data_IF_435585664790
#
_entry.id   IF_435585664790
#
_cell.length_a   1.000
_cell.length_b   1.000
_cell.length_c   1.000
_cell.angle_alpha   90.00
_cell.angle_beta   90.00
_cell.angle_gamma   90.00
#
_symmetry.space_group_name_H-M   'P 1'
#
loop_
_entity.id
_entity.type
_entity.pdbx_description
1 polymer ?
#
# COMPACT_ATOMS: atom_id res chain seq x y z
N UNK A 1 15.10 10.66 23.00
CA UNK A 1 13.39 10.61 23.51
C UNK A 1 12.44 9.43 23.41
N UNK A 2 11.73 9.48 24.03
CA UNK A 2 10.69 8.27 24.11
C UNK A 2 9.43 8.39 23.04
N UNK A 3 9.39 7.40 22.27
CA UNK A 3 8.13 7.71 21.23
C UNK A 3 7.74 6.54 20.91
N UNK A 4 6.10 6.60 21.23
CA UNK A 4 4.86 4.91 21.53
C UNK A 4 4.59 5.15 19.41
N UNK A 5 4.73 4.51 18.99
CA UNK A 5 4.50 3.97 17.47
C UNK A 5 3.51 2.99 17.89
N UNK A 6 2.23 3.13 17.45
CA UNK A 6 0.79 2.18 17.37
C UNK A 6 0.34 1.53 16.11
N UNK A 7 0.85 0.40 15.92
CA UNK A 7 0.16 -0.79 14.73
C UNK A 7 2.04 -1.33 14.31
N UNK A 8 1.68 -2.67 14.19
CA UNK A 8 3.17 -2.95 13.73
C UNK A 8 2.83 -4.01 12.17
N UNK A 9 2.41 -2.53 11.42
CA UNK A 9 2.22 -3.09 9.91
C UNK A 9 3.56 -2.18 8.94
N UNK A 10 3.35 -1.90 8.16
CA UNK A 10 4.81 -1.48 7.04
C UNK A 10 5.21 0.29 7.81
N UNK A 11 3.80 0.91 7.98
CA UNK A 11 4.38 2.11 8.00
C UNK A 11 4.67 2.00 9.67
N UNK A 12 3.67 1.38 10.69
CA UNK A 12 4.40 1.62 12.04
C UNK A 12 5.78 0.89 12.70
N UNK A 13 5.94 -0.46 11.83
CA UNK A 13 7.34 -1.06 12.08
C UNK A 13 8.76 -0.58 11.83
N UNK A 14 8.41 -0.06 10.17
CA UNK A 14 9.41 0.71 9.47
C UNK A 14 9.80 1.67 10.42
N UNK A 15 9.28 2.97 10.74
CA UNK A 15 9.09 3.83 11.81
C UNK A 15 9.63 3.76 12.86
N UNK A 16 8.84 2.72 13.30
CA UNK A 16 9.45 2.38 15.01
C UNK A 16 11.81 1.78 14.92
N UNK A 17 11.70 1.00 13.67
CA UNK A 17 12.72 0.47 12.93
C UNK A 17 14.05 2.14 13.17
N UNK A 18 13.25 2.56 12.13
CA UNK A 18 13.98 4.09 11.85
C UNK A 18 14.50 4.91 12.87
N UNK A 19 13.13 5.14 13.56
CA UNK A 19 13.41 6.03 14.80
C UNK A 19 14.32 5.13 16.07
N UNK A 20 14.34 4.14 16.37
CA UNK A 20 15.22 3.72 17.14
C UNK A 20 16.65 3.87 17.27
N UNK A 21 17.27 4.27 16.50
CA UNK A 21 18.34 4.50 16.13
C UNK A 21 19.16 5.16 17.40
N UNK A 22 18.28 6.34 17.71
CA UNK A 22 18.34 7.28 18.86
C UNK A 22 17.62 7.82 19.71
N UNK A 23 16.57 6.52 19.57
CA UNK A 23 15.49 7.26 20.69
C UNK A 23 14.99 5.80 21.23
N UNK A 24 14.35 5.60 22.53
CA UNK A 24 13.55 4.81 22.88
C UNK A 24 12.14 4.87 22.30
N UNK A 25 11.77 3.63 21.76
CA UNK A 25 10.73 3.34 20.82
C UNK A 25 10.33 2.43 21.91
N UNK A 26 8.50 2.53 21.72
CA UNK A 26 7.77 1.43 22.03
C UNK A 26 6.69 1.59 21.07
N UNK A 27 6.73 -0.25 21.02
CA UNK A 27 5.87 -0.21 19.41
C UNK A 27 4.64 -1.10 20.65
N UNK A 28 3.59 0.03 20.03
CA UNK A 28 2.12 -1.27 20.89
C UNK A 28 1.57 -1.80 19.13
N UNK A 29 1.01 -3.19 20.03
CA UNK A 29 0.54 -3.90 18.68
C UNK A 29 -0.54 -4.90 19.79
N UNK A 30 -1.64 -4.98 19.14
CA UNK A 30 -3.33 -5.86 19.36
C UNK A 30 -2.99 -6.97 19.02
N UNK A 31 -2.23 -7.31 18.42
CA UNK A 31 -2.15 -8.96 17.74
C UNK A 31 -1.14 -9.61 18.46
N UNK A 32 -1.77 -10.68 18.64
CA UNK A 32 -0.96 -11.39 19.37
C UNK A 32 -0.16 -12.06 19.00
N UNK A 33 -0.25 -12.77 17.65
CA UNK A 33 0.54 -13.08 16.60
C UNK A 33 1.93 -12.57 16.02
N UNK A 34 1.67 -11.10 15.81
CA UNK A 34 2.74 -10.22 15.85
C UNK A 34 3.69 -10.13 16.76
N UNK A 35 3.05 -9.48 17.79
CA UNK A 35 4.19 -9.39 19.27
C UNK A 35 4.87 -11.30 19.39
N UNK A 36 4.09 -11.96 19.48
CA UNK A 36 5.19 -13.54 19.38
C UNK A 36 6.25 -13.68 18.39
N UNK A 37 5.51 -13.13 17.00
CA UNK A 37 6.68 -12.89 15.88
C UNK A 37 7.91 -12.03 16.37
N UNK A 38 8.02 -10.18 16.54
CA UNK A 38 9.12 -9.37 16.83
C UNK A 38 9.20 -10.02 18.25
N UNK A 39 8.75 -10.74 19.06
CA UNK A 39 9.34 -11.37 19.99
C UNK A 39 10.43 -12.22 19.66
N UNK A 40 10.32 -13.16 18.63
CA UNK A 40 11.37 -13.90 18.16
C UNK A 40 12.20 -13.02 17.08
N UNK A 41 12.56 -12.17 17.26
CA UNK A 41 13.08 -10.99 15.98
C UNK A 41 12.86 -10.99 14.87
N UNK A 42 11.32 -12.10 14.36
CA UNK A 42 10.85 -11.64 13.00
C UNK A 42 10.12 -10.94 12.75
N UNK A 43 10.09 -10.30 11.24
CA UNK A 43 8.92 -9.34 10.84
C UNK A 43 7.77 -9.93 10.58
N UNK A 44 6.58 -9.27 11.39
CA UNK A 44 5.52 -9.79 10.77
C UNK A 44 5.00 -9.38 9.20
N UNK A 45 6.27 -8.83 8.33
CA UNK A 45 5.77 -7.96 7.15
C UNK A 45 6.74 -8.34 6.34
N UNK A 46 6.60 -8.53 5.10
CA UNK A 46 7.77 -8.72 4.27
C UNK A 46 8.11 -7.76 4.16
N UNK A 47 9.26 -7.55 4.56
CA UNK A 47 10.63 -6.72 3.81
C UNK A 47 12.19 -6.68 3.95
N UNK A 48 12.53 -7.52 3.78
CA UNK A 48 14.19 -7.94 3.77
C UNK A 48 15.00 -7.02 4.84
N UNK A 49 14.92 -5.55 3.79
CA UNK A 49 15.74 -4.83 4.65
C UNK A 49 15.31 -4.45 6.45
N UNK A 50 14.04 -4.09 6.51
CA UNK A 50 13.14 -4.38 7.64
C UNK A 50 13.69 -5.59 8.17
N UNK A 51 13.72 -6.79 8.01
CA UNK A 51 14.41 -7.77 8.76
C UNK A 51 15.42 -7.81 9.60
N UNK A 52 16.38 -7.42 8.38
CA UNK A 52 17.97 -7.56 8.98
C UNK A 52 17.61 -6.27 9.88
N UNK A 53 17.36 -4.99 9.61
CA UNK A 53 17.56 -3.63 10.52
C UNK A 53 16.60 -4.05 12.58
N UNK A 54 15.81 -4.49 12.01
CA UNK A 54 14.82 -5.09 13.13
C UNK A 54 15.71 -5.87 14.04
N UNK A 55 16.33 -7.24 13.42
CA UNK A 55 17.22 -8.06 13.95
C UNK A 55 18.60 -7.08 14.85
N UNK A 56 18.66 -6.06 14.06
CA UNK A 56 20.28 -5.60 14.63
C UNK A 56 19.56 -4.26 15.96
N UNK A 57 18.06 -3.47 15.72
CA UNK A 57 17.73 -3.40 17.03
C UNK A 57 16.64 -2.78 17.91
N UNK A 58 16.26 -4.47 17.90
CA UNK A 58 15.07 -5.20 18.31
C UNK A 58 15.72 -4.36 20.23
N UNK A 59 16.96 -4.51 20.28
CA UNK A 59 17.04 -3.92 22.03
C UNK A 59 16.71 -2.56 22.75
N UNK A 60 16.79 -1.74 21.15
CA UNK A 60 15.85 -0.46 21.30
C UNK A 60 14.48 -0.48 20.99
N UNK A 61 14.03 -1.61 21.01
CA UNK A 61 12.12 -1.37 20.78
C UNK A 61 11.66 -2.18 21.75
N UNK A 62 10.99 -1.72 22.51
CA UNK A 62 10.09 -2.49 23.69
C UNK A 62 8.88 -2.70 23.08
N UNK A 63 8.13 -3.93 23.01
CA UNK A 63 6.76 -4.45 22.43
C UNK A 63 5.65 -4.09 23.71
N UNK A 64 4.34 -3.72 23.82
CA UNK A 64 3.28 -3.11 24.17
C UNK A 64 2.20 -4.08 23.37
N UNK A 65 0.81 -4.23 24.42
CA UNK A 65 0.08 -4.44 24.28
C UNK A 65 -1.21 -3.45 25.48
N UNK A 66 -0.25 -2.25 25.98
CA UNK A 66 -0.82 -1.86 27.12
C UNK A 66 -0.28 -0.19 26.48
N UNK A 67 -1.19 0.19 25.85
CA UNK A 67 -0.85 1.77 25.28
C UNK A 67 -0.77 2.82 26.52
N UNK A 68 -2.13 2.88 27.31
CA UNK A 68 -2.08 3.75 28.08
C UNK A 68 -0.77 4.25 29.47
N UNK A 69 -0.86 2.34 29.54
CA UNK A 69 0.67 2.70 30.54
C UNK A 69 1.88 3.16 29.97
N UNK A 70 2.59 2.64 28.93
CA UNK A 70 3.51 3.23 28.02
C UNK A 70 3.56 4.57 27.05
N UNK A 71 2.40 5.02 26.70
CA UNK A 71 1.97 6.37 26.35
C UNK A 71 2.15 7.54 26.59
N UNK A 72 1.88 7.40 28.42
CA UNK A 72 1.89 8.57 29.48
C UNK A 72 2.94 9.69 29.30
N UNK A 73 4.23 8.87 29.47
CA UNK A 73 5.50 9.49 29.61
C UNK A 73 6.15 9.89 28.26
N UNK A 74 5.82 9.31 27.03
CA UNK A 74 6.12 9.37 25.52
C UNK A 74 5.87 10.82 25.18
N UNK A 75 7.09 11.86 24.67
CA UNK A 75 7.46 12.50 23.63
C UNK A 75 6.43 12.99 22.68
N UNK A 76 6.36 11.54 22.31
CA UNK A 76 5.54 11.13 20.43
C UNK A 76 4.96 10.33 20.68
N UNK A 77 3.28 10.33 20.09
CA UNK A 77 2.90 9.10 19.59
C UNK A 77 2.55 8.99 18.58
N UNK A 78 2.94 7.96 17.75
CA UNK A 78 2.57 7.81 15.87
C UNK A 78 1.58 6.68 15.86
N UNK A 79 0.60 7.30 15.12
CA UNK A 79 -0.57 6.48 15.08
C UNK A 79 -0.29 5.41 13.49
N UNK A 80 -0.45 4.78 13.51
CA UNK A 80 -0.27 3.74 12.35
C UNK A 80 -0.99 2.77 11.66
N UNK A 81 -2.01 2.96 12.41
CA UNK A 81 -3.38 1.83 11.95
C UNK A 81 -3.51 2.11 11.08
N UNK A 82 -4.41 0.41 10.41
CA UNK A 82 -5.26 0.72 8.68
C UNK A 82 -6.27 1.63 8.92
N UNK A 83 -6.74 2.25 7.56
CA UNK A 83 -7.36 2.75 7.71
C UNK A 83 -8.38 1.90 6.22
N UNK A 84 -9.33 1.47 6.08
CA UNK A 84 -10.23 1.15 4.95
C UNK A 84 -10.99 1.57 4.30
N UNK A 85 -11.05 1.49 3.39
CA UNK A 85 -11.84 1.80 2.99
C UNK A 85 -13.42 1.45 2.88
N UNK A 86 -14.52 2.38 3.31
CA UNK A 86 -15.93 1.35 3.06
C UNK A 86 -17.24 1.52 2.35
N UNK A 87 -17.28 0.87 0.97
CA UNK A 87 -18.51 1.07 0.26
C UNK A 87 -19.60 1.95 0.88
N UNK A 88 -20.32 0.98 1.86
CA UNK A 88 -21.46 1.94 2.06
C UNK A 88 -21.38 3.18 3.08
N UNK A 89 -20.14 3.75 3.46
CA UNK A 89 -20.19 5.25 4.12
C UNK A 89 -19.61 6.03 3.12
N UNK A 90 -18.62 5.33 1.79
CA UNK A 90 -18.07 6.24 0.92
C UNK A 90 -17.05 7.17 1.77
N UNK A 91 -16.13 6.51 2.78
CA UNK A 91 -15.35 6.95 3.41
C UNK A 91 -14.56 5.81 3.96
N UNK A 92 -13.13 6.38 4.73
CA UNK A 92 -12.18 5.43 5.26
C UNK A 92 -12.59 5.41 7.09
N UNK A 93 -12.82 3.89 6.92
CA UNK A 93 -12.80 3.66 8.37
C UNK A 93 -12.04 4.18 9.18
N UNK A 94 -11.77 5.46 10.31
CA UNK A 94 -10.74 6.05 11.13
C UNK A 94 -10.94 5.34 13.14
N UNK A 95 -11.81 4.44 12.98
CA UNK A 95 -12.46 4.16 14.25
C UNK A 95 -11.47 3.46 15.26
N UNK A 96 -10.36 3.00 14.61
CA UNK A 96 -9.02 2.66 15.66
C UNK A 96 -8.40 4.11 15.53
N UNK A 97 -8.00 4.88 14.76
CA UNK A 97 -7.20 6.26 15.11
C UNK A 97 -8.50 7.04 16.28
N UNK A 98 -10.01 7.16 16.25
CA UNK A 98 -10.50 7.89 16.92
C UNK A 98 -10.14 6.73 18.51
N UNK A 99 -10.18 6.12 18.05
CA UNK A 99 -9.88 4.83 20.07
C UNK A 99 -8.88 5.54 20.60
N UNK A 100 -7.76 5.40 19.81
CA UNK A 100 -6.22 5.58 20.32
C UNK A 100 -6.48 7.47 20.78
N UNK A 101 -7.24 8.21 19.97
CA UNK A 101 -6.52 9.60 20.25
C UNK A 101 -7.89 10.07 21.65
N UNK A 102 -9.20 8.80 21.78
CA UNK A 102 -10.08 9.01 22.92
C UNK A 102 -9.20 8.35 24.39
N UNK A 103 -8.56 7.72 24.17
CA UNK A 103 -7.70 6.81 25.20
C UNK A 103 -6.49 8.12 25.80
N UNK A 104 -5.67 8.33 24.59
CA UNK A 104 -4.52 9.50 24.78
C UNK A 104 -5.02 10.75 25.55
N UNK A 105 -6.84 11.52 25.52
CA UNK A 105 -7.46 12.22 26.11
C UNK A 105 -7.70 11.86 27.51
N UNK A 106 -8.32 10.38 27.25
CA UNK A 106 -8.91 10.04 28.92
C UNK A 106 -7.69 9.86 29.95
N UNK A 107 -6.01 9.80 29.05
CA UNK A 107 -5.11 9.47 29.98
C UNK A 107 -4.16 10.90 30.56
N UNK A 108 -4.80 12.34 29.99
CA UNK A 108 -4.29 13.63 29.47
C UNK A 108 -2.99 13.78 29.07
N UNK A 109 -2.85 12.75 27.70
CA UNK A 109 -1.50 13.10 27.41
C UNK A 109 -0.93 14.06 26.83
N UNK A 110 0.24 14.33 27.51
CA UNK A 110 0.82 15.77 26.97
C UNK A 110 2.06 15.93 25.82
N UNK A 111 2.43 14.78 25.56
CA UNK A 111 3.25 14.97 24.21
C UNK A 111 2.90 15.08 22.86
N UNK A 112 3.09 15.43 21.67
CA UNK A 112 2.48 15.40 20.23
C UNK A 112 1.84 13.80 19.96
N UNK A 113 0.99 14.16 19.06
CA UNK A 113 0.52 13.00 18.32
C UNK A 113 0.97 13.49 17.02
N UNK A 114 1.01 11.89 15.99
CA UNK A 114 1.33 12.30 14.55
C UNK A 114 1.14 11.07 14.01
N UNK A 115 -0.33 11.74 13.30
CA UNK A 115 -1.13 10.56 12.73
C UNK A 115 -0.41 10.06 10.97
N UNK A 116 0.01 9.21 11.33
CA UNK A 116 0.68 8.74 9.64
C UNK A 116 -0.22 7.84 9.20
N UNK A 117 -1.23 7.20 9.81
CA UNK A 117 -2.06 6.77 9.10
C UNK A 117 -3.20 7.39 7.63
N UNK A 118 -3.05 7.22 6.41
CA UNK A 118 -3.94 7.98 5.98
C UNK A 118 -5.42 7.95 6.20
N UNK A 119 -5.94 9.44 6.47
CA UNK A 119 -7.23 9.66 6.59
C UNK A 119 -8.12 10.88 5.77
N UNK A 120 -9.03 10.65 5.70
CA UNK A 120 -10.34 11.87 5.11
C UNK A 120 -9.77 12.80 4.92
N UNK A 121 -9.77 13.69 3.78
CA UNK A 121 -9.29 15.32 3.89
C UNK A 121 -10.19 16.34 5.13
N UNK A 122 -9.66 17.44 6.00
CA UNK A 122 -9.91 17.75 6.50
C UNK A 122 -10.19 17.13 8.49
N UNK A 123 -9.99 15.77 8.24
CA UNK A 123 -9.54 14.80 9.22
C UNK A 123 -9.38 15.59 10.65
N UNK A 124 -8.17 15.88 10.31
CA UNK A 124 -6.97 15.66 11.36
C UNK A 124 -7.39 17.81 12.26
N UNK A 125 -7.84 18.60 11.63
CA UNK A 125 -8.84 19.86 12.36
C UNK A 125 -9.76 19.60 12.77
N UNK A 126 -10.80 18.44 12.46
CA UNK A 126 -11.82 18.07 12.73
C UNK A 126 -11.72 17.71 14.37
N UNK A 127 -10.75 16.44 14.64
CA UNK A 127 -10.18 16.01 15.60
C UNK A 127 -9.05 16.52 16.04
N UNK A 128 -8.63 17.54 15.95
CA UNK A 128 -8.48 18.80 16.73
C UNK A 128 -9.21 19.14 17.68
N UNK A 129 -10.13 19.91 16.93
CA UNK A 129 -11.42 20.58 17.51
C UNK A 129 -12.16 19.86 18.61
N UNK A 130 -12.72 18.61 18.43
CA UNK A 130 -12.83 17.41 19.49
C UNK A 130 -11.91 17.36 20.51
N UNK A 131 -11.07 17.22 20.73
CA UNK A 131 -9.86 16.70 21.52
C UNK A 131 -8.92 18.21 21.56
N UNK A 132 -9.33 19.07 21.97
CA UNK A 132 -8.77 20.34 22.55
C UNK A 132 -6.98 19.95 23.00
N UNK A 133 -7.79 19.25 24.15
CA UNK A 133 -6.23 19.40 24.56
C UNK A 133 -5.21 18.51 24.35
N UNK A 134 -5.60 17.68 23.19
CA UNK A 134 -3.99 17.05 22.64
C UNK A 134 -3.69 17.73 21.70
N UNK A 135 -2.65 17.88 21.28
CA UNK A 135 -1.28 18.50 20.11
C UNK A 135 -1.35 17.22 18.75
N UNK A 136 -2.86 17.86 18.09
CA UNK A 136 -2.89 16.59 16.85
C UNK A 136 -1.84 16.99 15.45
N UNK A 137 -1.02 16.22 14.94
CA UNK A 137 -0.27 16.32 13.30
C UNK A 137 -0.66 15.04 12.40
N UNK A 138 -0.52 16.01 11.36
CA UNK A 138 -0.52 14.73 10.11
C UNK A 138 0.75 14.56 9.26
N UNK A 139 1.15 13.45 9.17
CA UNK A 139 2.71 13.41 8.33
C UNK A 139 2.03 11.95 7.56
N UNK A 140 1.73 12.24 6.45
CA UNK A 140 1.67 11.33 5.17
C UNK A 140 2.86 10.50 5.00
N UNK A 141 2.67 9.71 4.67
CA UNK A 141 3.54 8.50 4.45
C UNK A 141 3.29 7.58 2.45
N UNK A 142 4.21 7.63 2.43
CA UNK A 142 4.82 7.68 0.91
C UNK A 142 5.65 6.17 0.31
N UNK A 143 5.59 5.40 1.48
CA UNK A 143 6.33 4.03 1.66
C UNK A 143 5.85 3.15 0.47
N UNK A 144 6.23 2.30 0.02
CA UNK A 144 6.25 1.03 -0.84
C UNK A 144 5.72 -0.20 -0.01
N UNK A 145 4.82 -1.05 -0.03
CA UNK A 145 5.16 -2.55 0.39
C UNK A 145 6.20 -3.14 -0.12
N UNK A 146 7.26 -4.00 0.81
CA UNK A 146 8.09 -4.90 0.43
C UNK A 146 9.52 -3.68 0.60
N UNK A 147 9.11 -2.19 0.62
CA UNK A 147 10.43 -1.62 0.80
C UNK A 147 9.97 -0.17 1.60
N UNK A 148 9.13 -0.64 2.75
CA UNK A 148 8.76 0.29 3.28
C UNK A 148 10.19 1.08 4.11
N UNK A 149 11.02 0.02 4.77
CA UNK A 149 12.25 0.62 5.76
C UNK A 149 13.00 1.23 4.88
N UNK A 150 13.55 0.89 3.27
CA UNK A 150 14.06 1.67 2.39
C UNK A 150 13.75 3.14 1.95
N UNK A 151 11.98 3.25 1.94
CA UNK A 151 12.03 4.55 1.59
C UNK A 151 11.87 5.24 2.94
N UNK A 152 11.68 4.96 4.21
CA UNK A 152 11.76 5.50 5.01
C UNK A 152 13.68 6.34 5.35
N UNK A 153 14.28 5.53 4.48
CA UNK A 153 16.05 6.17 4.77
C UNK A 153 16.41 6.87 3.42
N UNK A 154 14.94 6.54 2.04
CA UNK A 154 15.83 7.55 1.22
C UNK A 154 14.49 8.36 0.97
N UNK A 155 13.60 9.09 1.79
CA UNK A 155 12.52 9.17 1.60
C UNK A 155 13.02 10.23 0.45
N UNK A 156 11.91 10.21 -0.78
CA UNK A 156 11.65 11.41 -1.71
C UNK A 156 11.74 12.76 -0.75
N UNK A 157 10.72 12.88 0.04
CA UNK A 157 10.00 14.20 0.52
C UNK A 157 9.60 13.57 1.98
N UNK A 158 9.09 15.07 3.42
CA UNK A 158 9.02 14.53 4.18
C UNK A 158 7.85 15.40 4.30
N UNK A 159 6.77 15.33 4.42
CA UNK A 159 5.45 16.34 4.72
C UNK A 159 4.97 16.33 6.36
N UNK A 160 4.66 17.61 6.97
CA UNK A 160 4.81 18.07 7.88
C UNK A 160 3.12 18.84 7.94
N UNK A 161 2.09 18.44 7.98
CA UNK A 161 0.89 18.71 8.08
C UNK A 161 0.35 19.47 9.60
N UNK A 162 1.14 20.64 10.07
CA UNK A 162 0.98 21.29 11.23
C UNK A 162 2.02 22.73 11.37
N UNK A 163 1.75 23.50 12.41
CA UNK A 163 2.48 24.70 12.43
C UNK A 163 3.16 24.64 13.84
N UNK A 164 2.97 23.01 14.88
CA UNK A 164 2.85 23.54 16.22
C UNK A 164 4.66 22.98 16.03
N UNK A 165 5.72 23.42 17.32
CA UNK A 165 6.46 23.59 17.25
C UNK A 165 7.16 22.08 17.67
N UNK A 166 6.70 21.00 18.60
CA UNK A 166 6.59 19.92 18.64
C UNK A 166 6.71 19.20 17.16
N UNK A 167 5.47 19.31 16.13
CA UNK A 167 5.69 18.87 15.11
C UNK A 167 6.83 19.04 14.35
N UNK A 168 7.42 20.24 14.43
CA UNK A 168 8.87 20.98 13.36
C UNK A 168 9.50 19.82 14.07
N UNK A 169 9.70 19.43 15.44
CA UNK A 169 10.57 18.21 16.01
C UNK A 169 10.58 17.20 16.10
N UNK A 170 9.61 16.76 15.20
CA UNK A 170 9.17 15.24 14.95
C UNK A 170 9.78 15.31 13.48
N UNK A 171 9.63 16.16 12.89
CA UNK A 171 10.02 16.62 11.19
C UNK A 171 11.42 16.38 10.97
N UNK A 172 12.49 17.11 11.48
CA UNK A 172 13.81 16.98 12.10
C UNK A 172 14.25 15.43 12.53
N UNK A 173 13.69 14.79 13.42
CA UNK A 173 13.91 13.89 13.53
C UNK A 173 13.64 12.49 12.56
N UNK A 174 12.67 12.82 11.52
CA UNK A 174 12.57 12.25 10.75
C UNK A 174 13.48 12.27 9.67
N UNK A 175 13.61 13.84 9.39
CA UNK A 175 15.20 14.38 8.06
C UNK A 175 16.26 13.61 9.10
N UNK A 176 16.75 13.84 10.18
CA UNK A 176 18.18 13.16 10.81
C UNK A 176 18.04 11.64 10.94
N UNK A 177 16.85 11.20 10.97
CA UNK A 177 16.66 8.96 10.52
C UNK A 177 17.31 8.98 9.58
N UNK A 178 16.98 9.85 8.79
CA UNK A 178 16.85 9.41 7.21
C UNK A 178 18.35 8.79 6.96
N UNK A 179 18.70 8.61 5.59
CA UNK A 179 19.93 7.99 5.35
C UNK A 179 20.62 9.14 4.06
N UNK A 180 19.76 9.51 3.65
CA UNK A 180 19.54 10.35 2.24
C UNK A 180 19.66 12.16 3.12
N UNK A 181 20.96 12.66 2.65
CA UNK A 181 21.09 13.98 2.78
C UNK A 181 19.88 14.72 2.03
N UNK A 182 19.48 15.95 2.30
CA UNK A 182 18.81 16.70 1.69
C UNK A 182 17.54 16.42 1.49
N UNK A 183 16.99 16.05 2.26
CA UNK A 183 16.03 15.49 2.28
C UNK A 183 14.90 17.04 2.35
N UNK A 184 13.64 16.77 1.02
CA UNK A 184 12.87 17.87 0.52
C UNK A 184 11.84 18.25 2.45
N UNK A 185 11.60 18.88 2.57
CA UNK A 185 10.81 19.10 3.71
C UNK A 185 9.77 19.94 3.21
N UNK A 186 8.19 19.70 3.68
CA UNK A 186 7.28 20.71 3.38
C UNK A 186 7.00 20.98 4.47
N UNK A 187 6.52 21.97 5.27
CA UNK A 187 5.62 22.49 6.33
C UNK A 187 4.56 23.22 5.77
N UNK A 188 3.41 22.17 5.99
CA UNK A 188 1.71 22.73 5.53
C UNK A 188 0.55 22.56 6.52
N UNK A 189 -0.62 23.33 6.17
CA UNK A 189 -1.81 22.86 7.11
C UNK A 189 -2.23 21.32 6.80
N UNK A 190 -2.36 20.99 7.86
CA UNK A 190 -2.89 19.50 8.18
C UNK A 190 -3.70 19.15 6.55
N UNK A 191 -5.04 20.02 6.68
CA UNK A 191 -5.81 19.57 5.08
C UNK A 191 -4.85 19.43 3.87
N UNK A 192 -4.17 20.36 3.91
CA UNK A 192 -3.59 20.57 2.34
C UNK A 192 -1.78 19.25 2.67
N UNK A 193 -1.54 18.65 4.06
CA UNK A 193 -0.97 17.54 3.88
C UNK A 193 -1.60 16.07 3.88
N UNK A 194 -2.97 16.00 3.86
CA UNK A 194 -3.91 15.10 3.94
C UNK A 194 -4.22 14.90 2.09
N UNK A 195 -4.54 16.26 1.85
CA UNK A 195 -4.43 16.21 0.19
C UNK A 195 -3.26 15.95 -0.76
N UNK A 196 -2.21 16.30 -0.14
CA UNK A 196 -0.95 16.03 -0.76
C UNK A 196 -1.16 14.05 -0.57
N UNK A 197 -0.99 13.55 0.32
CA UNK A 197 -0.86 11.96 0.31
C UNK A 197 -2.67 11.33 -0.73
N UNK A 198 -3.52 11.96 -0.75
CA UNK A 198 -4.60 12.00 -1.30
C UNK A 198 -4.10 11.82 -3.42
N UNK A 199 -4.31 13.44 -3.42
CA UNK A 199 -3.83 13.00 -5.06
C UNK A 199 -2.73 12.59 -5.19
N UNK A 200 -1.51 12.51 -4.58
CA UNK A 200 -0.37 11.84 -5.08
C UNK A 200 -0.70 10.29 -5.43
N UNK A 201 -1.74 9.42 -4.28
CA UNK A 201 -1.49 7.94 -5.13
C UNK A 201 -2.59 8.37 -5.82
N UNK A 202 -3.52 8.81 -6.09
CA UNK A 202 -4.62 9.02 -7.21
C UNK A 202 -3.87 9.22 -8.78
N UNK A 203 -2.86 10.67 -8.46
CA UNK A 203 -2.54 10.32 -9.90
C UNK A 203 -1.31 9.22 -10.13
N UNK A 204 -0.49 8.76 -9.33
CA UNK A 204 -0.41 7.41 -9.61
C UNK A 204 -1.20 6.20 -10.27
N UNK A 205 -2.32 6.00 -9.44
CA UNK A 205 -3.46 5.66 -10.26
C UNK A 205 -3.97 5.92 -11.35
N UNK A 206 -3.96 7.24 -12.00
CA UNK A 206 -4.34 7.47 -12.88
C UNK A 206 -3.28 7.45 -13.86
N UNK A 207 -1.92 7.38 -13.61
CA UNK A 207 -0.71 7.21 -14.78
C UNK A 207 -0.64 5.92 -15.34
N UNK A 208 -1.06 4.76 -14.31
CA UNK A 208 -0.86 3.74 -14.12
C UNK A 208 -2.30 3.04 -15.51
N UNK A 209 -3.37 3.60 -15.42
CA UNK A 209 -4.61 3.61 -16.15
C UNK A 209 -4.82 4.34 -17.26
N UNK A 210 -3.83 5.31 -17.54
CA UNK A 210 -3.25 6.11 -18.69
C UNK A 210 -2.64 4.62 -19.63
N UNK A 211 -1.44 4.04 -19.08
CA UNK A 211 -0.52 3.04 -19.69
C UNK A 211 -1.46 1.70 -19.65
N UNK A 212 -2.52 1.81 -18.99
CA UNK A 212 -3.25 0.55 -19.17
C UNK A 212 -4.38 0.45 -20.67
N UNK A 213 -4.66 1.53 -20.55
CA UNK A 213 -5.54 1.90 -21.73
C UNK A 213 -4.68 2.17 -23.43
N UNK A 214 -3.15 2.98 -23.19
CA UNK A 214 -2.81 2.57 -23.98
C UNK A 214 -1.91 1.42 -24.20
N UNK A 215 -2.09 0.25 -23.51
CA UNK A 215 -1.35 -1.10 -23.78
C UNK A 215 -3.17 -1.75 -24.55
N UNK A 216 -4.28 -1.57 -24.01
CA UNK A 216 -5.72 -1.96 -24.68
C UNK A 216 -5.81 -1.37 -26.09
N UNK A 217 -5.31 -0.27 -26.14
CA UNK A 217 -5.54 0.57 -27.53
C UNK A 217 -4.48 -0.34 -28.36
N UNK A 218 -3.09 -0.57 -27.89
CA UNK A 218 -1.93 -1.35 -29.09
C UNK A 218 -2.61 -3.05 -29.01
N UNK A 219 -2.99 -3.76 -28.25
CA UNK A 219 -3.50 -4.98 -28.18
C UNK A 219 -4.62 -4.95 -29.24
N UNK A 220 -5.76 -4.17 -29.40
CA UNK A 220 -7.05 -4.45 -30.18
C UNK A 220 -6.21 -3.79 -31.60
N UNK A 221 -5.45 -2.96 -31.98
CA UNK A 221 -4.53 -2.82 -33.27
C UNK A 221 -3.76 -3.56 -33.72
N UNK A 222 -3.10 -4.49 -32.56
CA UNK A 222 -2.14 -5.50 -33.04
C UNK A 222 -0.88 -4.38 -33.57
N UNK A 223 -0.71 -3.85 -32.68
CA UNK A 223 0.70 -2.44 -32.30
C UNK A 223 1.91 -3.23 -31.25
N UNK A 224 2.89 -2.88 -31.40
CA UNK A 224 3.77 -2.71 -30.17
C UNK A 224 3.68 -2.40 -29.14
N UNK A 225 2.96 -2.32 -27.62
CA UNK A 225 2.73 -1.80 -26.68
C UNK A 225 4.12 -1.17 -26.32
N UNK A 226 5.47 -2.10 -25.95
CA UNK A 226 6.47 -1.58 -25.55
C UNK A 226 7.11 -0.42 -26.16
N UNK A 227 7.41 -0.57 -27.96
CA UNK A 227 7.99 0.46 -28.84
C UNK A 227 6.74 1.50 -28.50
N UNK A 228 5.54 1.43 -28.24
CA UNK A 228 4.31 2.54 -28.02
C UNK A 228 4.87 3.56 -26.82
N UNK A 229 5.34 2.43 -25.45
CA UNK A 229 5.31 3.37 -24.18
C UNK A 229 6.48 3.56 -23.96
N UNK A 230 8.13 2.70 -24.81
CA UNK A 230 9.33 3.29 -24.71
C UNK A 230 9.07 4.99 -25.86
N UNK A 231 8.49 5.04 -26.68
CA UNK A 231 8.62 6.50 -27.56
C UNK A 231 7.96 7.75 -26.42
N UNK A 232 6.73 7.46 -25.90
CA UNK A 232 6.03 8.32 -25.05
C UNK A 232 6.45 8.53 -23.66
N UNK A 233 7.88 7.43 -23.43
CA UNK A 233 8.14 8.08 -22.21
C UNK A 233 9.25 8.46 -22.40
N UNK A 234 10.32 8.71 -23.56
CA UNK A 234 11.39 9.07 -23.88
C UNK A 234 10.78 10.83 -23.35
N UNK A 235 9.82 11.14 -23.68
CA UNK A 235 9.42 12.94 -23.65
C UNK A 235 10.16 12.89 -22.17
N UNK A 236 11.14 14.18 -21.57
CA UNK A 236 11.56 14.14 -20.06
C UNK A 236 10.40 14.64 -19.30
N UNK A 237 9.21 15.01 -20.08
CA UNK A 237 8.17 16.08 -19.03
C UNK A 237 7.10 14.36 -18.62
N UNK A 238 7.49 13.50 -19.38
CA UNK A 238 6.47 12.15 -19.29
C UNK A 238 7.57 11.68 -18.51
N UNK A 239 8.62 11.21 -18.92
CA UNK A 239 9.59 10.10 -18.14
C UNK A 239 9.12 8.78 -17.88
N UNK A 240 10.05 7.62 -17.74
CA UNK A 240 9.52 6.11 -17.48
C UNK A 240 9.40 5.30 -15.81
N UNK A 241 8.38 6.34 -15.07
CA UNK A 241 8.25 5.98 -14.07
C UNK A 241 6.43 5.62 -13.94
N UNK A 242 6.45 4.68 -13.24
CA UNK A 242 4.86 4.25 -13.38
C UNK A 242 4.29 4.08 -14.86
N UNK A 243 5.13 3.39 -15.63
CA UNK A 243 4.01 3.13 -17.18
C UNK A 243 4.18 2.03 -17.41
N UNK A 244 4.59 1.09 -16.87
CA UNK A 244 4.61 -0.50 -17.12
C UNK A 244 2.88 -0.72 -17.01
N UNK A 245 2.44 -1.50 -17.96
CA UNK A 245 0.99 -2.20 -17.96
C UNK A 245 0.73 -3.25 -16.62
N UNK A 246 -0.52 -3.29 -16.87
CA UNK A 246 -0.96 -4.72 -15.58
C UNK A 246 -2.33 -5.01 -15.88
N UNK A 247 -3.03 -5.88 -15.10
CA UNK A 247 -4.26 -5.96 -15.35
C UNK A 247 -5.06 -5.21 -14.83
N UNK A 248 -4.70 -3.77 -13.96
CA UNK A 248 -5.11 -2.83 -13.27
C UNK A 248 -4.30 -2.03 -12.47
N UNK A 249 -4.33 -1.34 -11.39
CA UNK A 249 -4.17 -0.55 -10.66
C UNK A 249 -4.49 -1.59 -9.60
N UNK A 250 -3.74 -1.77 -8.52
CA UNK A 250 -4.39 -2.64 -7.44
C UNK A 250 -3.23 -2.42 -6.32
N UNK A 251 -3.16 -3.16 -5.37
CA UNK A 251 -2.86 -2.87 -3.86
C UNK A 251 -3.54 -2.19 -2.82
N UNK A 252 -2.74 -1.94 -1.98
CA UNK A 252 -4.14 -1.71 -0.47
C UNK A 252 -4.19 0.11 -0.63
N UNK A 253 -3.22 0.69 -1.20
CA UNK A 253 -3.05 2.25 -1.32
C UNK A 253 -4.06 2.74 -2.28
N UNK A 254 -3.50 2.84 -3.63
CA UNK A 254 -3.77 3.13 -4.65
C UNK A 254 -5.26 3.40 -5.06
N UNK A 255 -6.82 1.56 -4.91
CA UNK A 255 -7.40 1.60 -4.79
C UNK A 255 -8.01 2.63 -3.95
N UNK A 256 -7.94 2.35 -2.52
CA UNK A 256 -8.82 3.34 -1.56
C UNK A 256 -8.62 4.45 -1.42
N UNK A 257 -7.68 4.85 -1.72
CA UNK A 257 -7.26 6.24 -1.40
C UNK A 257 -7.78 6.98 -2.71
N UNK A 258 -7.82 6.57 -3.89
CA UNK A 258 -8.43 7.20 -5.03
C UNK A 258 -9.93 7.16 -4.98
N UNK A 259 -10.62 6.52 -4.32
CA UNK A 259 -12.39 6.45 -4.36
C UNK A 259 -12.00 7.34 -2.67
N UNK A 260 -11.08 7.49 -1.91
CA UNK A 260 -11.60 8.69 -0.98
C UNK A 260 -11.56 9.99 -1.79
N UNK A 261 -10.32 9.91 -2.29
CA UNK A 261 -10.61 11.36 -2.65
C UNK A 261 -11.37 11.35 -4.13
N UNK A 262 -12.39 10.36 -4.47
CA UNK A 262 -13.57 10.88 -5.22
C UNK A 262 -14.78 11.14 -4.47
N UNK A 263 -14.61 10.88 -3.16
CA UNK A 263 -15.91 10.85 -2.18
C UNK A 263 -15.39 12.18 -1.45
N UNK A 264 -14.62 13.16 -1.56
CA UNK A 264 -13.98 14.24 -0.98
C UNK A 264 -14.08 15.13 -1.90
N UNK A 265 -14.73 15.19 -3.26
CA UNK A 265 -14.70 16.30 -4.23
C UNK A 265 -16.35 16.19 -3.96
N UNK A 266 -17.02 15.47 -3.98
CA UNK A 266 -18.75 15.82 -3.91
C UNK A 266 -19.36 16.52 -4.43
N UNK A 267 -19.57 17.87 -4.26
CA UNK A 267 -20.42 18.99 -5.53
C UNK A 267 -19.12 19.90 -5.80
N UNK A 268 -17.49 19.04 -6.05
CA UNK A 268 -16.76 19.86 -6.85
C UNK A 268 -16.81 19.18 -7.91
N UNK A 269 -16.34 20.02 -9.08
CA UNK A 269 -16.55 19.46 -10.61
C UNK A 269 -15.15 18.51 -10.77
N UNK A 270 -15.30 17.43 -11.22
CA UNK A 270 -14.01 16.61 -11.28
C UNK A 270 -14.76 15.83 -12.45
N UNK A 271 -14.20 15.28 -13.38
CA UNK A 271 -14.24 13.97 -14.25
C UNK A 271 -12.93 12.98 -13.93
N UNK A 272 -12.03 13.54 -14.00
CA UNK A 272 -10.24 13.05 -14.35
C UNK A 272 -10.74 11.68 -13.24
N UNK A 273 -10.82 12.11 -12.19
CA UNK A 273 -11.02 11.17 -11.07
C UNK A 273 -11.70 10.00 -10.99
N UNK A 274 -12.83 10.73 -11.21
CA UNK A 274 -13.89 9.32 -11.40
C UNK A 274 -13.89 8.44 -12.89
N UNK A 275 -13.16 8.95 -13.86
CA UNK A 275 -12.31 8.23 -14.87
C UNK A 275 -11.54 7.46 -14.63
N UNK A 276 -10.11 8.03 -13.89
CA UNK A 276 -9.36 6.89 -13.29
C UNK A 276 -10.00 5.46 -12.65
N UNK A 277 -11.18 5.83 -12.14
CA UNK A 277 -11.39 4.41 -10.94
C UNK A 277 -12.38 3.85 -12.24
N UNK A 278 -12.93 4.36 -13.26
CA UNK A 278 -14.20 3.81 -14.22
C UNK A 278 -12.83 2.97 -15.33
N UNK A 279 -11.25 3.57 -15.88
CA UNK A 279 -10.59 3.08 -16.42
C UNK A 279 -10.66 1.85 -15.81
N UNK A 280 -10.08 1.77 -14.48
CA UNK A 280 -9.36 0.60 -13.77
C UNK A 280 -10.31 -0.50 -14.22
N UNK A 281 -11.70 -0.53 -13.42
CA UNK A 281 -13.05 -1.33 -14.35
C UNK A 281 -12.53 -1.86 -15.01
N UNK A 282 -12.94 -1.09 -16.32
CA UNK A 282 -12.78 -1.39 -17.61
C UNK A 282 -11.64 -1.95 -18.08
N UNK A 283 -10.25 -2.16 -17.22
CA UNK A 283 -9.47 -2.60 -17.80
C UNK A 283 -9.14 -4.04 -17.40
N UNK A 284 -10.27 -4.54 -16.16
CA UNK A 284 -9.98 -5.71 -15.54
C UNK A 284 -11.21 -6.14 -16.37
N UNK A 285 -12.63 -6.05 -16.89
CA UNK A 285 -13.24 -6.34 -17.77
C UNK A 285 -12.61 -6.70 -19.37
N UNK A 286 -12.05 -6.06 -19.66
CA UNK A 286 -11.20 -5.92 -21.16
C UNK A 286 -10.16 -7.37 -20.57
N UNK A 287 -9.24 -7.77 -19.76
CA UNK A 287 -8.81 -8.84 -19.59
C UNK A 287 -8.92 -10.32 -19.37
N UNK A 288 -10.21 -10.07 -18.63
CA UNK A 288 -11.40 -10.99 -18.16
C UNK A 288 -12.14 -11.39 -19.93
N UNK A 289 -12.49 -10.52 -20.88
CA UNK A 289 -13.00 -11.10 -22.05
C UNK A 289 -12.07 -11.20 -23.05
N UNK A 290 -10.61 -10.78 -22.70
CA UNK A 290 -9.68 -11.08 -23.71
C UNK A 290 -9.19 -13.14 -23.27
N UNK A 291 -9.25 -13.32 -22.33
CA UNK A 291 -8.97 -14.53 -21.66
C UNK A 291 -9.98 -15.36 -22.27
N UNK A 292 -11.62 -14.99 -21.87
CA UNK A 292 -12.62 -15.82 -22.68
C UNK A 292 -12.87 -16.49 -23.84
N UNK A 293 -12.21 -15.03 -24.45
CA UNK A 293 -12.19 -15.29 -26.43
C UNK A 293 -11.14 -16.22 -26.57
N UNK A 294 -10.40 -16.68 -25.91
CA UNK A 294 -8.75 -17.50 -26.13
C UNK A 294 -9.56 -18.57 -26.02
N UNK A 295 -10.57 -19.06 -25.16
CA UNK A 295 -11.39 -20.23 -24.53
C UNK A 295 -10.73 -21.27 -24.32
N UNK A 296 -9.59 -21.16 -23.21
CA UNK A 296 -8.80 -22.61 -22.35
C UNK A 296 -9.97 -22.99 -21.92
N UNK A 297 -9.31 -24.35 -21.48
CA UNK A 297 -9.87 -25.44 -20.60
C UNK A 297 -9.84 -24.94 -19.49
N UNK A 298 -8.88 -25.00 -19.10
CA UNK A 298 -7.84 -24.60 -17.75
C UNK A 298 -7.26 -23.10 -17.16
N UNK A 299 -7.81 -22.41 -17.12
CA UNK A 299 -6.71 -21.07 -16.42
C UNK A 299 -6.27 -21.27 -14.68
N UNK A 300 -4.99 -21.34 -15.06
CA UNK A 300 -4.15 -21.11 -13.96
C UNK A 300 -3.96 -19.89 -13.73
N UNK A 301 -4.25 -19.83 -12.35
CA UNK A 301 -4.01 -18.35 -11.49
C UNK A 301 -2.52 -18.28 -10.87
N UNK A 302 -1.37 -17.58 -11.62
CA UNK A 302 0.18 -17.83 -10.69
C UNK A 302 -0.32 -16.20 -9.79
N UNK A 303 -0.02 -16.99 -8.27
CA UNK A 303 -0.09 -15.86 -7.59
C UNK A 303 -1.26 -14.60 -7.33
N UNK A 304 -1.71 -14.63 -6.42
CA UNK A 304 -2.43 -13.81 -5.52
C UNK A 304 -1.93 -12.54 -5.47
N UNK A 305 -0.70 -12.55 -5.18
CA UNK A 305 -0.36 -10.96 -4.98
C UNK A 305 0.12 -10.39 -5.97
N UNK A 306 0.27 -9.17 -6.23
CA UNK A 306 0.35 -8.11 -7.12
C UNK A 306 1.28 -7.47 -7.79
N UNK A 307 2.28 -7.40 -6.19
CA UNK A 307 3.86 -7.02 -5.99
C UNK A 307 4.66 -7.93 -5.40
N UNK A 308 5.57 -8.68 -6.44
CA UNK A 308 6.61 -9.51 -5.83
C UNK A 308 6.89 -9.50 -4.22
N UNK A 309 6.90 -8.44 -3.84
CA UNK A 309 7.44 -8.42 -2.49
C UNK A 309 6.50 -7.93 -1.42
N UNK A 310 5.55 -8.35 -1.78
CA UNK A 310 4.03 -8.06 -1.23
C UNK A 310 3.28 -9.59 -0.61
N UNK A 311 2.84 -9.02 0.86
CA UNK A 311 2.09 -9.99 1.41
C UNK A 311 0.01 -10.06 1.16
N UNK A 312 0.18 -8.54 0.42
CA UNK A 312 -1.25 -7.77 0.65
C UNK A 312 -1.62 -8.61 -0.95
N UNK A 313 -2.71 -9.52 -0.88
CA UNK A 313 -3.70 -9.91 -1.87
C UNK A 313 -5.02 -9.67 -1.95
N UNK A 314 -5.62 -8.76 -0.68
CA UNK A 314 -6.93 -8.19 -0.56
C UNK A 314 -7.89 -6.99 -1.79
N UNK A 315 -6.83 -5.95 -2.03
CA UNK A 315 -7.27 -5.01 -3.44
C UNK A 315 -6.61 -5.55 -4.58
N UNK A 316 -5.86 -6.94 -4.85
CA UNK A 316 -5.17 -7.65 -5.95
C UNK A 316 -6.32 -7.47 -6.98
N UNK A 317 -5.65 -6.68 -8.26
CA UNK A 317 -6.78 -6.56 -9.28
C UNK A 317 -6.65 -8.12 -9.69
N UNK A 318 -6.09 -9.32 -9.56
CA UNK A 318 -6.22 -10.73 -9.79
C UNK A 318 -7.43 -10.89 -9.38
N UNK A 319 -7.29 -10.89 -8.02
CA UNK A 319 -8.70 -11.23 -7.36
C UNK A 319 -10.08 -10.77 -8.24
N UNK A 320 -9.90 -9.73 -8.06
CA UNK A 320 -11.23 -9.36 -8.98
C UNK A 320 -11.44 -9.57 -10.87
N UNK A 321 -10.24 -10.11 -11.21
CA UNK A 321 -10.62 -11.21 -12.26
C UNK A 321 -10.92 -12.10 -12.23
N UNK A 322 -10.43 -13.16 -10.75
CA UNK A 322 -10.43 -14.55 -10.97
C UNK A 322 -11.94 -14.50 -10.75
N UNK A 323 -12.61 -13.29 -10.05
CA UNK A 323 -14.18 -13.84 -9.59
C UNK A 323 -14.84 -13.51 -11.05
N UNK A 324 -14.57 -12.31 -11.86
CA UNK A 324 -14.92 -12.35 -12.51
C UNK A 324 -14.63 -13.51 -14.23
N UNK A 325 -13.61 -13.87 -14.04
CA UNK A 325 -13.41 -15.75 -14.96
C UNK A 325 -14.27 -16.36 -14.29
N UNK A 326 -14.89 -16.61 -12.80
CA UNK A 326 -15.44 -17.69 -11.97
C UNK A 326 -16.68 -17.31 -12.89
N UNK A 327 -17.36 -16.36 -12.77
CA UNK A 327 -18.67 -15.70 -13.28
C UNK A 327 -19.06 -16.55 -14.45
N UNK A 328 -17.57 -15.99 -15.34
CA UNK A 328 -18.14 -16.67 -17.06
C UNK A 328 -18.10 -18.02 -17.09
N UNK A 329 -17.63 -19.03 -15.62
CA UNK A 329 -18.13 -20.23 -15.90
C UNK A 329 -16.28 -20.83 -16.61
N UNK A 330 -15.49 -20.35 -15.94
CA UNK A 330 -14.10 -20.77 -16.57
C UNK A 330 -13.65 -21.98 -15.68
N UNK A 331 -12.94 -23.27 -15.52
CA UNK A 331 -11.91 -24.14 -14.78
C UNK A 331 -11.64 -23.39 -14.33
N UNK A 332 -10.80 -22.87 -12.67
CA UNK A 332 -9.82 -22.03 -12.63
C UNK A 332 -8.93 -23.06 -11.35
N UNK A 333 -7.63 -23.24 -11.73
CA UNK A 333 -6.89 -23.63 -10.01
C UNK A 333 -6.00 -22.16 -10.06
N UNK A 334 -5.46 -22.72 -8.86
CA UNK A 334 -4.29 -21.43 -8.42
C UNK A 334 -3.07 -21.77 -7.71
N UNK A 335 -2.01 -21.27 -8.07
CA UNK A 335 -1.15 -21.89 -7.67
C UNK A 335 -0.33 -20.22 -6.80
N UNK A 336 -0.38 -20.30 -5.15
CA UNK A 336 0.00 -19.52 -4.27
C UNK A 336 0.87 -20.37 -2.82
N UNK A 337 1.79 -20.31 -3.28
CA UNK A 337 2.64 -20.90 -2.19
C UNK A 337 2.63 -20.41 -0.71
N UNK A 338 2.33 -18.57 -0.32
CA UNK A 338 2.11 -18.24 0.71
C UNK A 338 0.68 -18.82 1.36
N UNK A 339 -0.19 -19.62 1.10
CA UNK A 339 -1.10 -19.99 1.15
C UNK A 339 -1.15 -21.58 1.78
N UNK A 340 -1.53 -21.73 2.88
CA UNK A 340 -1.62 -22.97 3.86
C UNK A 340 -3.15 -23.62 3.26
N UNK A 341 -3.77 -23.35 2.72
CA UNK A 341 -5.64 -23.58 2.50
C UNK A 341 -6.03 -24.85 1.40
N UNK A 342 -6.28 -25.38 1.00
CA UNK A 342 -6.98 -26.12 0.42
C UNK A 342 -7.47 -25.57 -1.18
N UNK A 343 -8.02 -24.31 -0.64
CA UNK A 343 -9.49 -23.63 -2.04
C UNK A 343 -9.34 -22.00 -1.09
N UNK A 344 -9.11 -21.47 -2.06
CA UNK A 344 -9.28 -19.76 -2.04
C UNK A 344 -10.60 -19.61 -3.23
N UNK A 345 -11.35 -19.05 -2.65
CA UNK A 345 -13.44 -18.61 -3.20
C UNK A 345 -13.90 -19.83 -3.90
N UNK A 346 -13.41 -20.90 -3.14
CA UNK A 346 -13.67 -21.95 -3.51
C UNK A 346 -13.06 -22.93 -4.65
N UNK A 347 -11.97 -22.21 -5.07
CA UNK A 347 -11.13 -22.78 -6.23
C UNK A 347 -10.24 -23.45 -5.76
N UNK A 348 -9.65 -24.40 -6.27
CA UNK A 348 -8.41 -25.43 -6.27
C UNK A 348 -6.97 -24.41 -6.18
N UNK A 349 -6.57 -24.74 -4.57
CA UNK A 349 -4.77 -24.62 -4.66
C UNK A 349 -3.79 -25.71 -4.62
N UNK A 350 -3.36 -25.15 -5.45
CA UNK A 350 -2.23 -26.59 -6.63
C UNK A 350 -1.59 -26.40 -5.66
N UNK A 351 -0.59 -27.30 -4.84
CA UNK A 351 0.69 -27.23 -4.16
C UNK A 351 1.85 -27.44 -4.61
N UNK A 352 1.49 -28.05 -6.07
CA UNK A 352 2.75 -28.65 -6.78
C UNK A 352 2.83 -27.83 -8.08
N UNK A 353 4.15 -27.39 -8.25
CA UNK A 353 4.27 -25.92 -9.40
C UNK A 353 4.03 -26.68 -10.66
N UNK A 354 4.43 -28.22 -11.01
CA UNK A 354 4.76 -28.84 -12.02
C UNK A 354 3.02 -29.32 -12.38
N UNK A 355 2.51 -29.63 -11.02
CA UNK A 355 1.13 -30.17 -11.62
C UNK A 355 0.07 -29.04 -11.91
N UNK A 356 0.76 -28.18 -11.32
CA UNK A 356 -0.43 -26.33 -11.76
C UNK A 356 -0.06 -26.01 -13.15
N UNK A 357 1.29 -26.13 -13.49
CA UNK A 357 2.06 -26.19 -15.13
C UNK A 357 1.60 -26.88 -16.10
N UNK A 358 1.04 -28.10 -15.60
CA UNK A 358 0.57 -29.32 -16.68
C UNK A 358 -0.71 -29.36 -16.83
N UNK A 359 -1.83 -28.74 -15.91
CA UNK A 359 -2.85 -28.58 -15.62
C UNK A 359 -3.71 -27.46 -16.25
N UNK A 360 -2.97 -26.26 -16.33
CA UNK A 360 -3.18 -24.86 -17.20
C UNK A 360 -3.00 -24.93 -18.69
N UNK A 361 -4.04 -24.81 -19.00
CA UNK A 361 -4.13 -24.53 -20.58
C UNK A 361 -3.40 -23.24 -20.82
N UNK A 362 -3.93 -22.12 -20.08
CA UNK A 362 -3.34 -20.54 -19.95
C UNK A 362 -2.97 -20.47 -18.37
N UNK A 363 -1.85 -19.73 -18.15
CA UNK A 363 -1.64 -19.44 -17.01
C UNK A 363 -1.50 -17.40 -17.18
N UNK A 364 -2.11 -17.06 -16.12
CA UNK A 364 -2.32 -15.98 -15.71
C UNK A 364 -2.01 -15.52 -14.96
N UNK A 365 -0.34 -14.25 -15.05
CA UNK A 365 0.75 -13.94 -13.92
C UNK A 365 0.41 -12.34 -14.18
N UNK A 366 0.35 -11.56 -13.41
CA UNK A 366 0.05 -10.46 -12.94
C UNK A 366 1.53 -9.72 -13.19
N UNK A 367 2.58 -10.47 -13.12
CA UNK A 367 3.86 -9.80 -12.93
C UNK A 367 4.93 -11.19 -13.36
N UNK A 368 5.84 -10.99 -14.72
CA UNK A 368 6.76 -12.06 -15.01
C UNK A 368 7.55 -12.56 -13.67
N UNK A 369 7.71 -14.03 -13.78
CA UNK A 369 8.94 -14.59 -13.15
C UNK A 369 9.41 -15.58 -13.98
N UNK A 370 10.96 -15.89 -12.93
CA UNK A 370 11.70 -16.73 -13.82
C UNK A 370 11.19 -18.13 -13.40
N UNK A 371 10.08 -18.80 -12.71
CA UNK A 371 9.45 -19.58 -12.98
C UNK A 371 8.46 -20.10 -13.62
N UNK A 372 8.11 -18.94 -14.44
CA UNK A 372 7.70 -19.14 -15.20
C UNK A 372 7.94 -19.62 -16.84
N UNK A 373 9.47 -19.23 -16.94
CA UNK A 373 10.24 -18.91 -18.50
C UNK A 373 10.15 -20.77 -19.24
N UNK A 374 9.66 -21.61 -18.57
CA UNK A 374 9.80 -22.54 -19.57
C UNK A 374 8.36 -23.34 -19.80
N UNK A 375 7.16 -22.19 -19.54
CA UNK A 375 5.93 -22.31 -20.16
C UNK A 375 5.64 -21.36 -20.37
N UNK A 376 6.37 -20.45 -20.48
CA UNK A 376 6.18 -18.86 -21.08
C UNK A 376 5.25 -18.86 -22.28
N UNK A 377 4.86 -20.41 -23.29
CA UNK A 377 3.97 -20.08 -24.61
C UNK A 377 2.22 -20.35 -23.93
N UNK A 378 2.32 -20.89 -22.61
CA UNK A 378 1.06 -20.52 -22.20
C UNK A 378 0.55 -19.61 -20.91
N UNK A 379 1.69 -18.52 -20.63
CA UNK A 379 1.64 -17.20 -20.16
C UNK A 379 1.03 -15.89 -20.62
N UNK A 380 -0.22 -15.36 -19.88
CA UNK A 380 -0.50 -14.63 -20.19
C UNK A 380 0.02 -13.17 -19.24
N UNK A 381 0.37 -12.27 -19.26
CA UNK A 381 1.08 -11.61 -18.60
C UNK A 381 0.91 -9.76 -19.55
N UNK A 382 0.82 -8.87 -18.89
CA UNK A 382 0.85 -7.81 -19.06
C UNK A 382 1.86 -7.12 -18.62
N UNK A 383 2.70 -7.87 -18.15
CA UNK A 383 4.35 -6.83 -17.19
C UNK A 383 5.27 -6.97 -18.34
N UNK A 384 5.35 -5.62 -18.81
CA UNK A 384 6.25 -5.48 -20.32
C UNK A 384 7.82 -4.96 -19.84
N UNK A 385 7.71 -5.07 -18.59
CA UNK A 385 9.14 -4.08 -18.70
C UNK A 385 9.42 -5.02 -16.85
N UNK A 386 8.70 -5.53 -16.46
CA UNK A 386 9.24 -6.29 -15.24
C UNK A 386 9.57 -5.37 -14.20
N UNK A 387 9.06 -4.26 -14.39
CA UNK A 387 9.68 -3.12 -13.37
C UNK A 387 7.74 -2.99 -12.41
N UNK A 388 7.99 -2.98 -11.15
CA UNK A 388 7.00 -2.43 -10.48
C UNK A 388 7.06 -0.45 -10.28
N UNK A 389 8.35 -0.20 -11.00
CA UNK A 389 8.11 1.21 -10.21
C UNK A 389 8.45 1.84 -11.81
#
# INVERSE_FOLDING_TARGET
MKITVIGAGYVGLSNAVLLSDKNKVILAEINPKKIALLRAGKSPIFDPLLQENLSQRLHNISLTNELEKEAIDSDFVVICTPTNFVEKTGSFDTSTIDENLSTLDRINFKGSIIVRSTVPIGYTNSKQKEFKNLSISFFPEFLREGKALYDNFFPSRIVCGSSDVKAKIFLDLLAKSAKKTDVEQFITTPTEAESIKLFSNTFLAMRIAFFNELDTFAIQNELDTKSIIEGVSADSRIGGHYNNPSFGYGGYCLPKDTRQLLSNFKDIPQDLIRATIGSNKKRKDFIIDTICDSKPGVVGIYRLIMKKDSDNWRESSIVSILEGLQVRGLELIIFEPLFSCKTFLGIELVTSFDSFCSRADLIMANRESSDLVHVKCKVFSRDIFGTDA
#
